data_IF_286164679787
#
_entry.id   IF_286164679787
#
_cell.length_a   1.000
_cell.length_b   1.000
_cell.length_c   1.000
_cell.angle_alpha   90.00
_cell.angle_beta   90.00
_cell.angle_gamma   90.00
#
_symmetry.space_group_name_H-M   'P 1'
#
loop_
_entity.id
_entity.type
_entity.pdbx_description
1 polymer ?
#
# COMPACT_ATOMS: atom_id res chain seq x y z
N UNK A 1 -2.84 12.41 -3.23
CA UNK A 1 -1.50 12.51 -3.77
C UNK A 1 -1.84 13.63 -5.14
N UNK A 2 -1.88 14.77 -4.98
CA UNK A 2 -1.58 15.13 -6.71
C UNK A 2 0.05 15.56 -7.45
N UNK A 3 0.42 15.99 -8.20
CA UNK A 3 1.59 15.84 -8.63
C UNK A 3 2.19 17.19 -7.52
N UNK A 4 1.15 18.21 -7.30
CA UNK A 4 2.25 19.13 -6.51
C UNK A 4 2.78 18.97 -5.32
N UNK A 5 1.58 17.77 -4.59
CA UNK A 5 1.77 17.66 -3.12
C UNK A 5 3.12 16.09 -3.46
N UNK A 6 3.11 15.64 -4.07
CA UNK A 6 4.18 14.61 -4.47
C UNK A 6 5.50 15.30 -4.81
N UNK A 7 5.49 16.35 -5.68
CA UNK A 7 6.96 17.23 -5.42
C UNK A 7 7.25 17.71 -4.53
N UNK A 8 6.61 18.30 -3.69
CA UNK A 8 6.81 19.10 -2.31
C UNK A 8 7.27 17.86 -1.47
N UNK A 9 6.30 16.66 -0.94
CA UNK A 9 7.18 16.00 0.09
C UNK A 9 8.21 15.20 -0.14
N UNK A 10 8.63 14.95 -2.05
CA UNK A 10 9.79 14.61 -1.99
C UNK A 10 10.64 15.54 -2.16
N UNK A 11 10.83 16.82 -1.91
CA UNK A 11 11.71 17.76 -2.06
C UNK A 11 11.87 17.82 -0.48
N UNK A 12 10.71 17.83 0.34
CA UNK A 12 11.36 17.73 1.70
C UNK A 12 12.01 16.60 2.31
N UNK A 13 11.65 15.09 2.06
CA UNK A 13 12.44 13.82 1.80
C UNK A 13 13.54 13.60 1.66
N UNK A 14 14.03 14.75 0.52
CA UNK A 14 15.55 14.65 0.32
C UNK A 14 16.00 15.25 0.81
N UNK A 15 15.52 16.70 1.69
CA UNK A 15 16.30 17.54 2.69
C UNK A 15 16.24 16.87 3.90
N UNK A 16 15.34 16.53 4.15
CA UNK A 16 15.20 15.48 5.73
C UNK A 16 16.70 14.70 5.19
N UNK A 17 16.23 13.85 4.58
CA UNK A 17 17.92 12.64 4.55
C UNK A 17 18.90 12.67 4.40
N UNK A 18 19.36 14.17 3.83
CA UNK A 18 20.28 14.82 3.38
C UNK A 18 20.92 15.69 4.76
N UNK A 19 20.09 15.94 5.46
CA UNK A 19 20.80 16.30 6.82
C UNK A 19 20.72 15.46 8.28
N UNK A 20 20.04 14.27 7.94
CA UNK A 20 20.07 13.13 8.93
C UNK A 20 21.36 12.03 8.60
N UNK A 21 21.98 11.89 6.93
CA UNK A 21 22.57 10.77 6.55
C UNK A 21 23.91 11.62 6.06
N UNK A 22 25.08 11.33 6.07
CA UNK A 22 26.14 11.53 5.59
C UNK A 22 26.39 11.00 3.90
N UNK A 23 25.13 10.81 3.19
CA UNK A 23 24.92 10.62 2.19
C UNK A 23 24.32 11.94 1.23
N UNK A 24 25.13 12.20 0.37
CA UNK A 24 24.57 13.15 -0.89
C UNK A 24 23.73 12.76 -1.79
N UNK A 25 23.91 11.93 -2.08
CA UNK A 25 22.70 11.64 -2.91
C UNK A 25 22.00 10.20 -2.54
N UNK A 26 20.54 10.32 -2.90
CA UNK A 26 19.58 9.78 -2.48
C UNK A 26 18.72 9.11 -3.74
N UNK A 27 19.06 8.06 -4.12
CA UNK A 27 17.80 6.93 -4.77
C UNK A 27 16.10 7.55 -4.83
N UNK A 28 15.47 7.64 -6.11
CA UNK A 28 13.92 8.35 -5.70
C UNK A 28 13.15 6.60 -5.43
N UNK A 29 13.80 5.76 -5.91
CA UNK A 29 13.09 4.17 -4.99
C UNK A 29 13.30 4.23 -3.60
N UNK A 30 14.32 4.83 -3.18
CA UNK A 30 14.78 4.69 -1.60
C UNK A 30 13.62 5.77 -0.63
N UNK A 31 13.80 6.59 -1.24
CA UNK A 31 12.41 8.11 -0.72
C UNK A 31 11.25 7.50 -0.61
N UNK A 32 10.60 6.68 -1.93
CA UNK A 32 9.46 6.33 -2.40
C UNK A 32 9.06 5.99 -1.43
N UNK A 33 9.97 4.50 -1.57
CA UNK A 33 9.42 3.47 -0.30
C UNK A 33 9.49 4.01 1.14
N UNK A 34 10.39 4.64 1.73
CA UNK A 34 10.78 5.37 2.88
C UNK A 34 9.53 6.04 3.62
N UNK A 35 9.38 6.89 2.71
CA UNK A 35 8.25 7.82 2.64
C UNK A 35 6.60 8.04 2.15
N UNK A 36 6.39 6.24 2.25
CA UNK A 36 5.28 5.82 1.13
C UNK A 36 4.59 6.56 -0.25
N UNK A 37 5.58 7.41 -0.72
CA UNK A 37 5.15 8.00 -1.76
C UNK A 37 4.68 7.46 -2.99
N UNK A 38 3.76 7.89 -4.07
CA UNK A 38 2.77 7.03 -4.73
C UNK A 38 2.96 8.21 -6.02
N UNK A 39 3.93 8.17 -6.63
CA UNK A 39 4.48 8.82 -7.56
C UNK A 39 3.20 7.54 -9.17
N UNK A 40 3.19 8.96 -9.76
CA UNK A 40 2.57 8.16 -11.40
C UNK A 40 4.01 7.91 -12.05
N UNK A 41 3.94 7.21 -13.02
CA UNK A 41 5.01 6.45 -13.74
C UNK A 41 6.05 7.78 -14.37
N UNK A 42 5.63 9.31 -14.63
CA UNK A 42 5.92 10.18 -15.19
C UNK A 42 6.53 11.80 -14.03
N UNK A 43 6.29 11.16 -13.09
CA UNK A 43 6.46 12.10 -11.79
C UNK A 43 7.43 12.69 -11.96
N UNK A 44 8.41 11.47 -11.50
CA UNK A 44 10.20 11.58 -11.46
C UNK A 44 10.95 12.20 -12.40
N UNK A 45 10.80 11.77 -13.57
CA UNK A 45 11.39 12.58 -14.85
C UNK A 45 10.54 13.58 -14.74
N UNK A 46 9.18 14.20 -14.77
CA UNK A 46 8.88 15.39 -14.61
C UNK A 46 9.52 16.42 -13.67
N UNK A 47 9.74 15.62 -12.40
CA UNK A 47 10.40 17.03 -11.02
C UNK A 47 11.55 16.94 -11.41
N UNK A 48 12.31 15.97 -11.97
CA UNK A 48 13.70 16.39 -12.30
C UNK A 48 14.01 17.39 -13.37
N UNK A 49 13.07 17.09 -14.54
CA UNK A 49 13.36 18.35 -15.58
C UNK A 49 13.00 19.69 -15.14
N UNK A 50 11.68 20.16 -14.16
CA UNK A 50 10.95 20.58 -13.60
C UNK A 50 12.03 21.95 -12.69
N UNK A 51 13.11 20.80 -12.14
CA UNK A 51 13.60 21.46 -10.91
C UNK A 51 14.86 21.39 -10.63
N UNK A 52 15.84 20.39 -11.88
CA UNK A 52 17.31 20.60 -12.00
C UNK A 52 17.90 21.77 -12.36
N UNK A 53 18.39 22.13 -11.92
CA UNK A 53 19.32 23.64 -11.39
C UNK A 53 18.70 24.93 -10.63
N UNK A 54 17.95 24.28 -9.95
CA UNK A 54 17.07 25.28 -9.11
C UNK A 54 16.68 24.59 -7.80
N UNK A 55 15.81 23.24 -7.75
CA UNK A 55 16.45 22.88 -6.21
C UNK A 55 17.01 21.41 -6.19
N UNK A 56 17.26 20.78 -7.20
CA UNK A 56 18.21 19.83 -7.66
C UNK A 56 19.59 20.04 -7.96
N UNK A 57 20.54 19.90 -6.91
CA UNK A 57 22.10 20.44 -7.76
C UNK A 57 22.65 19.39 -9.07
N UNK A 58 22.01 18.36 -8.63
CA UNK A 58 22.45 17.19 -9.56
C UNK A 58 21.64 16.15 -9.92
N UNK A 59 21.04 15.42 -10.50
CA UNK A 59 20.21 14.25 -11.31
C UNK A 59 20.85 13.22 -12.09
N UNK A 60 21.49 12.46 -11.14
CA UNK A 60 21.90 10.73 -11.77
C UNK A 60 21.20 10.25 -12.25
N UNK A 61 20.58 10.76 -13.85
CA UNK A 61 19.56 9.51 -14.70
C UNK A 61 20.51 8.26 -14.80
N UNK A 62 19.83 6.90 -14.57
CA UNK A 62 20.32 5.79 -14.83
C UNK A 62 19.17 5.07 -16.02
N UNK A 63 19.46 4.24 -17.27
CA UNK A 63 18.47 3.48 -17.94
C UNK A 63 17.77 2.37 -17.27
N UNK A 64 17.84 1.90 -16.07
CA UNK A 64 17.25 0.60 -15.37
C UNK A 64 15.84 1.48 -14.54
N UNK A 65 15.12 2.59 -15.08
CA UNK A 65 13.86 2.97 -14.39
C UNK A 65 13.96 4.41 -13.85
N UNK A 66 13.16 5.20 -13.19
CA UNK A 66 13.18 6.50 -12.60
C UNK A 66 13.44 5.94 -11.17
N UNK A 67 13.22 4.78 -10.72
CA UNK A 67 13.40 4.75 -9.05
C UNK A 67 14.90 4.75 -8.61
N UNK A 68 15.65 4.15 -9.64
CA UNK A 68 16.98 4.20 -9.70
C UNK A 68 17.76 5.70 -10.22
N UNK A 69 17.02 7.25 -10.74
CA UNK A 69 17.60 7.94 -10.30
C UNK A 69 18.08 8.73 -8.62
N UNK A 70 19.34 9.01 -9.31
CA UNK A 70 19.66 9.69 -7.30
C UNK A 70 19.70 10.98 -7.81
N UNK A 71 19.31 11.98 -6.47
CA UNK A 71 18.79 13.18 -6.72
C UNK A 71 19.81 13.64 -5.55
N UNK A 72 20.38 14.71 -5.79
CA UNK A 72 20.93 15.76 -4.72
C UNK A 72 20.35 17.03 -4.90
N UNK A 73 19.99 17.50 -3.11
CA UNK A 73 19.65 18.82 -3.19
C UNK A 73 20.50 19.68 -3.26
N UNK A 74 20.25 21.10 -3.83
CA UNK A 74 20.73 22.17 -4.28
C UNK A 74 20.69 22.97 -2.47
N UNK A 75 21.29 24.15 -2.31
CA UNK A 75 21.10 25.17 -1.42
C UNK A 75 19.73 25.56 -1.78
N UNK A 76 19.31 26.04 -2.85
CA UNK A 76 17.84 26.73 -3.55
C UNK A 76 16.92 25.88 -3.13
N UNK A 77 16.91 24.61 -2.64
CA UNK A 77 15.99 23.39 -2.54
C UNK A 77 16.22 23.47 -0.94
N UNK A 78 16.96 23.53 0.05
CA UNK A 78 17.04 23.58 1.25
C UNK A 78 16.45 24.89 2.02
N UNK A 79 16.81 25.78 1.24
CA UNK A 79 16.05 27.03 1.72
C UNK A 79 14.70 26.77 1.46
N UNK A 80 14.20 26.59 0.57
CA UNK A 80 12.65 26.47 0.19
C UNK A 80 12.29 25.62 1.45
N UNK A 81 12.37 24.42 1.62
CA UNK A 81 12.26 23.79 2.88
C UNK A 81 12.02 24.23 4.74
N UNK A 82 13.78 24.79 4.58
CA UNK A 82 13.46 25.35 5.60
C UNK A 82 12.98 27.17 5.80
N UNK A 83 12.35 27.47 4.71
CA UNK A 83 11.37 28.66 4.71
C UNK A 83 9.88 28.15 5.63
N UNK A 84 9.71 27.27 4.90
CA UNK A 84 8.37 26.07 5.98
C UNK A 84 8.36 25.33 7.00
N UNK A 85 9.70 25.36 7.56
CA UNK A 85 9.55 24.16 8.70
C UNK A 85 10.59 24.69 8.95
N UNK A 86 10.34 24.92 10.47
CA UNK A 86 11.53 25.52 11.81
C UNK A 86 12.36 24.71 11.72
N UNK A 87 12.39 23.20 12.15
CA UNK A 87 13.48 21.85 12.65
C UNK A 87 12.65 21.19 11.81
N UNK A 88 14.30 20.07 12.07
CA UNK A 88 13.59 18.37 11.72
C UNK A 88 12.96 17.96 12.37
N UNK A 89 12.33 18.22 13.37
CA UNK A 89 11.28 17.22 14.02
C UNK A 89 10.10 17.85 13.63
N UNK A 90 9.87 19.03 13.17
CA UNK A 90 8.38 19.12 12.07
C UNK A 90 8.18 18.54 10.84
N UNK A 91 9.35 18.53 9.75
CA UNK A 91 10.15 17.87 9.01
C UNK A 91 9.59 16.52 9.12
N UNK A 92 9.96 15.86 9.84
CA UNK A 92 9.80 14.29 10.46
C UNK A 92 8.00 14.12 10.64
N UNK A 93 7.49 15.18 11.51
CA UNK A 93 6.01 14.97 11.63
C UNK A 93 5.26 15.01 10.03
N UNK A 94 5.85 16.22 9.48
CA UNK A 94 4.52 16.41 8.22
C UNK A 94 4.94 15.05 7.22
N UNK A 95 6.01 14.19 7.54
CA UNK A 95 6.63 12.91 6.33
C UNK A 95 6.09 11.83 7.38
N UNK A 96 5.82 11.89 8.44
CA UNK A 96 5.10 10.52 8.79
C UNK A 96 3.49 10.90 9.21
N UNK A 97 3.29 12.10 8.80
CA UNK A 97 1.85 12.20 8.52
C UNK A 97 1.60 11.72 7.28
N UNK A 98 2.16 11.79 5.98
CA UNK A 98 2.13 10.45 4.88
C UNK A 98 2.32 9.37 5.23
N UNK A 99 2.91 8.59 6.22
CA UNK A 99 3.33 7.67 6.60
C UNK A 99 1.97 7.07 7.16
N UNK A 100 1.42 7.47 7.82
CA UNK A 100 -0.27 7.10 8.49
C UNK A 100 -0.98 7.28 7.32
N UNK A 101 -0.97 7.73 6.24
CA UNK A 101 -1.52 7.32 5.05
C UNK A 101 -0.95 6.45 3.92
N UNK A 102 -0.20 5.95 4.41
CA UNK A 102 -0.23 4.39 4.24
C UNK A 102 -1.17 3.38 4.38
N UNK A 103 -2.00 2.86 3.47
CA UNK A 103 -3.03 2.64 2.94
C UNK A 103 -3.41 1.60 4.35
N UNK A 104 -4.64 2.49 5.48
CA UNK A 104 -4.89 2.47 6.42
C UNK A 104 -5.66 1.04 6.25
N UNK A 105 -5.42 -0.61 6.05
CA UNK A 105 -6.44 -1.58 5.39
C UNK A 105 -7.31 -2.14 6.43
N UNK A 106 -7.14 -1.03 7.70
CA UNK A 106 -8.29 -0.78 8.80
C UNK A 106 -9.51 -0.04 8.31
N UNK A 107 -8.98 1.06 7.28
CA UNK A 107 -10.11 1.85 7.38
C UNK A 107 -10.80 1.36 5.92
N UNK A 108 -10.44 0.24 5.16
CA UNK A 108 -11.16 0.01 3.97
C UNK A 108 -11.45 -1.56 4.35
N UNK A 109 -10.85 -1.82 5.21
CA UNK A 109 -11.26 -4.00 5.29
C UNK A 109 -11.97 -3.60 6.74
N UNK A 110 -11.91 -2.93 7.91
CA UNK A 110 -12.17 -2.97 9.21
C UNK A 110 -11.12 -4.39 10.15
N UNK A 111 -9.92 -4.52 9.20
CA UNK A 111 -9.28 -5.13 10.36
C UNK A 111 -7.84 -4.77 10.52
N UNK A 112 -7.37 -4.87 12.02
CA UNK A 112 -6.26 -4.56 12.79
C UNK A 112 -5.26 -4.66 12.08
N UNK A 113 -4.16 -3.75 11.61
CA UNK A 113 -2.68 -4.04 11.14
C UNK A 113 -1.61 -4.93 11.43
N UNK A 114 -2.07 -5.90 12.68
CA UNK A 114 -1.59 -7.27 13.19
C UNK A 114 -2.60 -8.08 12.82
N UNK A 115 -3.72 -8.39 12.61
CA UNK A 115 -3.99 -9.66 12.21
C UNK A 115 -3.32 -10.95 11.41
N UNK A 116 -2.58 -11.92 12.15
CA UNK A 116 -2.12 -12.83 12.00
C UNK A 116 -2.73 -13.96 11.79
N UNK A 117 -3.22 -14.85 10.74
CA UNK A 117 -3.79 -16.31 10.60
C UNK A 117 -2.52 -16.96 11.28
N UNK A 118 -3.19 -17.41 12.40
CA UNK A 118 -2.39 -18.77 13.35
C UNK A 118 -2.86 -19.64 12.88
N UNK A 119 -2.42 -21.37 13.18
CA UNK A 119 -2.53 -22.02 12.74
C UNK A 119 -3.90 -22.90 12.62
N UNK A 120 -4.70 -22.24 14.51
CA UNK A 120 -5.59 -22.75 14.43
C UNK A 120 -7.13 -21.79 13.45
N UNK A 121 -7.06 -20.41 13.18
CA UNK A 121 -7.55 -19.71 12.23
C UNK A 121 -7.53 -20.36 11.17
N UNK A 122 -6.48 -20.44 10.72
CA UNK A 122 -5.80 -21.07 9.45
C UNK A 122 -6.91 -22.34 9.16
N UNK A 123 -7.16 -23.13 10.06
CA UNK A 123 -7.97 -24.19 9.98
C UNK A 123 -9.17 -24.03 9.72
N UNK A 124 -9.59 -23.20 10.74
CA UNK A 124 -10.94 -22.54 10.48
C UNK A 124 -11.41 -21.87 9.34
N UNK A 125 -10.87 -20.65 9.00
CA UNK A 125 -10.93 -20.42 7.48
C UNK A 125 -11.32 -21.46 6.39
N UNK A 126 -10.37 -22.47 6.02
CA UNK A 126 -9.98 -23.29 5.28
C UNK A 126 -11.44 -24.03 5.43
N UNK A 127 -11.48 -23.93 6.74
CA UNK A 127 -13.25 -25.41 7.29
C UNK A 127 -14.45 -24.13 6.65
N UNK A 128 -14.52 -23.13 6.66
CA UNK A 128 -15.29 -22.12 6.00
C UNK A 128 -15.13 -22.03 4.58
N UNK A 129 -14.36 -22.05 4.60
CA UNK A 129 -14.30 -21.87 2.67
C UNK A 129 -14.91 -23.14 1.92
N UNK A 130 -14.37 -24.06 2.48
CA UNK A 130 -14.63 -25.38 1.92
C UNK A 130 -16.15 -25.53 2.27
N UNK A 131 -16.63 -25.16 3.40
CA UNK A 131 -18.23 -25.09 3.48
C UNK A 131 -19.03 -24.46 2.53
N UNK A 132 -18.54 -23.19 2.16
CA UNK A 132 -18.96 -22.01 1.42
C UNK A 132 -18.95 -22.33 -0.16
N UNK A 133 -17.70 -23.33 -0.43
CA UNK A 133 -17.80 -24.11 -2.10
C UNK A 133 -18.92 -24.86 -2.36
N UNK A 134 -18.82 -25.80 -0.89
CA UNK A 134 -20.32 -27.06 -0.83
C UNK A 134 -21.69 -25.60 -1.25
N UNK A 135 -21.90 -25.22 -0.55
CA UNK A 135 -23.40 -24.30 -0.32
C UNK A 135 -23.66 -23.72 -1.28
N UNK A 136 -22.57 -23.22 -2.22
CA UNK A 136 -22.27 -22.57 -3.74
C UNK A 136 -23.51 -22.82 -4.19
N UNK A 137 -23.57 -24.40 -4.73
CA UNK A 137 -24.53 -25.20 -6.03
C UNK A 137 -25.49 -25.01 -5.40
N UNK A 138 -25.72 -25.31 -3.93
CA UNK A 138 -27.24 -25.10 -4.01
C UNK A 138 -28.31 -23.40 -3.77
N UNK A 139 -27.44 -22.43 -3.98
CA UNK A 139 -28.17 -21.20 -4.14
C UNK A 139 -28.83 -20.95 -5.54
N UNK A 140 -29.71 -19.81 -5.35
CA UNK A 140 -30.52 -19.63 -6.52
C UNK A 140 -30.07 -18.91 -7.35
N UNK A 141 -27.99 -18.34 -7.10
CA UNK A 141 -27.32 -17.42 -8.33
C UNK A 141 -27.43 -18.40 -9.46
N UNK A 142 -27.24 -16.85 -10.25
CA UNK A 142 -26.54 -17.47 -12.10
C UNK A 142 -25.48 -18.09 -11.84
N UNK A 143 -25.39 -18.83 -12.81
CA UNK A 143 -24.50 -19.95 -12.89
C UNK A 143 -22.71 -19.20 -13.50
N UNK A 144 -22.76 -18.35 -13.88
CA UNK A 144 -22.00 -17.24 -13.52
C UNK A 144 -21.63 -16.54 -12.64
N UNK A 145 -22.76 -16.01 -11.87
CA UNK A 145 -21.95 -16.23 -10.50
C UNK A 145 -21.65 -16.98 -9.25
N UNK A 146 -22.32 -17.79 -9.72
CA UNK A 146 -21.25 -19.30 -9.22
C UNK A 146 -20.39 -19.38 -9.46
N UNK A 147 -20.00 -19.24 -11.07
CA UNK A 147 -18.49 -19.67 -11.27
C UNK A 147 -17.80 -18.68 -10.90
N UNK A 148 -17.95 -17.29 -10.58
CA UNK A 148 -16.84 -16.16 -10.34
C UNK A 148 -16.93 -16.85 -8.57
N UNK A 149 -18.04 -17.01 -7.97
CA UNK A 149 -17.52 -17.10 -6.65
C UNK A 149 -16.81 -18.34 -6.64
N UNK A 150 -16.79 -19.40 -6.88
CA UNK A 150 -16.11 -20.40 -7.38
C UNK A 150 -14.33 -19.90 -7.24
N UNK A 151 -14.23 -19.23 -8.34
CA UNK A 151 -12.75 -18.83 -8.76
C UNK A 151 -12.12 -17.99 -7.59
N UNK A 152 -13.18 -17.04 -6.87
CA UNK A 152 -12.30 -16.46 -5.86
C UNK A 152 -12.60 -17.53 -4.11
N UNK A 153 -13.32 -18.45 -4.44
CA UNK A 153 -13.34 -19.32 -3.13
C UNK A 153 -12.16 -19.84 -3.31
N UNK A 154 -11.75 -20.42 -4.66
CA UNK A 154 -10.45 -21.64 -4.57
C UNK A 154 -8.69 -21.04 -4.77
N UNK A 155 -9.43 -19.51 -4.74
CA UNK A 155 -8.43 -18.52 -4.67
C UNK A 155 -7.93 -18.12 -3.27
N UNK A 156 -8.28 -17.52 -2.36
CA UNK A 156 -8.41 -17.58 -1.22
C UNK A 156 -8.11 -18.82 -0.01
N UNK A 157 -8.48 -20.29 -0.75
CA UNK A 157 -8.03 -21.65 -0.24
C UNK A 157 -6.53 -21.59 -0.41
N UNK A 158 -6.01 -21.38 -1.82
CA UNK A 158 -4.66 -20.84 -2.14
C UNK A 158 -3.91 -20.70 -1.24
N UNK A 159 -4.59 -19.61 -1.26
CA UNK A 159 -3.52 -18.23 -0.43
C UNK A 159 -3.65 -18.25 0.84
N UNK A 160 -4.76 -19.11 1.51
CA UNK A 160 -4.89 -19.28 2.97
C UNK A 160 -3.21 -20.39 3.29
N UNK A 161 -3.62 -21.41 2.27
CA UNK A 161 -2.28 -22.75 2.67
C UNK A 161 -1.14 -21.86 2.52
N UNK A 162 -0.98 -21.02 1.99
CA UNK A 162 0.46 -20.36 2.01
C UNK A 162 1.07 -20.75 3.25
N UNK A 163 2.88 -20.37 2.82
CA UNK A 163 3.32 -20.53 4.43
C UNK A 163 3.59 -19.40 5.21
N UNK A 164 3.33 -18.10 4.52
CA UNK A 164 3.04 -17.03 4.86
C UNK A 164 1.89 -16.19 4.33
N UNK A 165 0.56 -16.65 4.77
CA UNK A 165 -0.96 -16.45 3.47
C UNK A 165 -1.20 -14.64 4.03
N UNK A 166 -1.31 -13.92 3.00
CA UNK A 166 -1.41 -13.07 2.85
C UNK A 166 -3.11 -12.43 3.08
N UNK A 167 -2.89 -12.07 4.44
CA UNK A 167 -4.47 -12.07 4.87
C UNK A 167 -5.01 -10.47 4.21
N UNK A 168 -4.41 -9.66 3.90
CA UNK A 168 -4.91 -8.71 3.08
C UNK A 168 -5.71 -8.96 1.99
N UNK A 169 -5.23 -9.62 0.85
CA UNK A 169 -5.29 -9.98 -0.57
C UNK A 169 -6.48 -11.18 -0.24
N UNK A 170 -6.49 -12.21 0.88
CA UNK A 170 -7.67 -13.00 1.27
C UNK A 170 -8.85 -12.40 1.43
N UNK A 171 -9.09 -11.10 2.41
CA UNK A 171 -9.80 -10.42 2.46
C UNK A 171 -10.43 -9.47 1.15
N UNK A 172 -9.29 -9.48 0.91
CA UNK A 172 -9.79 -8.34 -0.31
C UNK A 172 -10.77 -9.41 -1.50
N UNK A 173 -10.09 -10.57 -2.25
CA UNK A 173 -10.80 -11.44 -2.66
C UNK A 173 -12.46 -11.91 -1.88
N UNK A 174 -12.54 -12.23 -0.55
CA UNK A 174 -13.81 -12.65 0.09
C UNK A 174 -14.71 -11.33 -0.53
N UNK A 175 -14.13 -10.20 -0.08
CA UNK A 175 -15.09 -8.91 -0.06
C UNK A 175 -15.36 -8.91 -1.51
N UNK A 176 -14.70 -8.76 -2.52
CA UNK A 176 -15.50 -8.91 -3.74
C UNK A 176 -16.56 -9.95 -4.02
N UNK A 177 -15.76 -11.45 -3.10
CA UNK A 177 -16.84 -12.45 -3.53
C UNK A 177 -18.48 -12.08 -3.13
N UNK A 178 -18.07 -11.82 -1.82
CA UNK A 178 -19.42 -10.93 -0.87
C UNK A 178 -20.01 -10.22 -1.84
N UNK A 179 -19.53 -9.10 -3.00
CA UNK A 179 -20.42 -8.08 -3.54
C UNK A 179 -21.09 -8.54 -4.62
N UNK A 180 -21.14 -9.94 -5.11
CA UNK A 180 -21.76 -10.94 -5.95
C UNK A 180 -23.36 -11.14 -5.39
N UNK A 181 -24.17 -10.60 -6.19
CA UNK A 181 -26.04 -10.74 -6.09
C UNK A 181 -26.23 -11.96 -5.73
N UNK A 182 -26.71 -12.54 -4.67
CA UNK A 182 -27.10 -13.44 -4.21
C UNK A 182 -26.25 -14.60 -3.63
N UNK A 183 -25.32 -14.14 -3.74
CA UNK A 183 -24.14 -15.41 -2.64
C UNK A 183 -23.61 -14.47 -1.21
N UNK A 184 -23.89 -13.24 -1.17
CA UNK A 184 -23.32 -12.82 0.14
C UNK A 184 -24.00 -13.44 1.37
N UNK A 185 -24.75 -14.44 1.27
CA UNK A 185 -24.70 -15.14 2.69
C UNK A 185 -23.53 -16.32 2.89
N UNK A 186 -23.07 -16.74 1.88
CA UNK A 186 -22.46 -17.86 2.21
C UNK A 186 -20.73 -16.83 2.94
N UNK A 187 -20.74 -15.56 2.74
CA UNK A 187 -19.59 -15.07 3.20
C UNK A 187 -19.32 -13.95 4.15
N UNK A 188 -20.88 -14.20 4.68
CA UNK A 188 -20.79 -13.58 6.94
C UNK A 188 -20.50 -14.28 7.36
N UNK A 189 -20.34 -15.31 7.92
CA UNK A 189 -19.45 -16.41 8.86
C UNK A 189 -17.57 -16.12 8.38
N UNK A 190 -17.21 -15.91 7.23
CA UNK A 190 -15.97 -16.08 6.82
C UNK A 190 -15.14 -14.68 7.30
N UNK A 191 -16.51 -13.68 6.84
CA UNK A 191 -15.99 -11.90 7.41
C UNK A 191 -16.35 -12.09 8.61
N UNK A 192 -17.18 -12.88 9.48
CA UNK A 192 -17.33 -12.52 11.03
C UNK A 192 -15.82 -13.41 11.62
N UNK A 193 -14.94 -14.07 10.93
CA UNK A 193 -13.42 -14.96 11.38
C UNK A 193 -12.94 -13.71 11.32
N UNK A 194 -12.79 -12.64 10.05
CA UNK A 194 -11.64 -11.77 10.56
C UNK A 194 -11.99 -10.42 10.83
N UNK A 195 -13.71 -10.56 11.84
CA UNK A 195 -13.71 -9.22 12.67
C UNK A 195 -14.20 -9.76 14.10
N UNK A 196 -13.76 -11.26 14.63
CA UNK A 196 -13.88 -11.32 15.69
C UNK A 196 -12.31 -11.20 16.20
N UNK A 197 -11.09 -10.83 15.72
CA UNK A 197 -10.02 -11.05 16.04
C UNK A 197 -9.81 -9.27 16.47
N UNK A 198 -10.73 -8.34 16.38
CA UNK A 198 -10.58 -7.07 16.21
C UNK A 198 -10.74 -7.01 17.98
N UNK A 199 -11.31 -7.79 18.83
CA UNK A 199 -11.16 -8.05 20.40
C UNK A 199 -10.31 -8.78 21.01
#
# INVERSE_FOLDING_TARGET
>A
MDYDDFAERFLIALHFETETSPKQYFRAGELIEKYALKPRSNWISRIADDWEGSYFRDVSKVLNGYDDWSFRISAGGSRKVESEFSDLEEIREFLDVARTNVVDSTTWTGLPSQFVLNEERKAELSTLLTKAERDLDDLGAGNSEKAMARAYIVAAKVLADAPEPPVDIIWDIIGRANNLSGIASLFVSIIALFQTAIH
#
